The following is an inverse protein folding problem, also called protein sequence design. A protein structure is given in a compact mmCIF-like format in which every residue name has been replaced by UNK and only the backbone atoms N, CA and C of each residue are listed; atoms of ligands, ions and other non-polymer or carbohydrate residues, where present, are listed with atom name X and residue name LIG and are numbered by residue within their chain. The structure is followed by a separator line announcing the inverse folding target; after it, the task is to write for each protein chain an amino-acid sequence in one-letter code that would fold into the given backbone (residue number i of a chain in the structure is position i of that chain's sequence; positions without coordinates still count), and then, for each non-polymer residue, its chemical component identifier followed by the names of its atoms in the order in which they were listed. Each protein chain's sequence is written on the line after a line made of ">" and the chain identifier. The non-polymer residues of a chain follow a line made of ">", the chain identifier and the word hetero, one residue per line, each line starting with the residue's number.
data_IF_516262147244
#
_entry.id   IF_516262147244
#
_cell.length_a   1.000
_cell.length_b   1.000
_cell.length_c   1.000
_cell.angle_alpha   90.00
_cell.angle_beta   90.00
_cell.angle_gamma   90.00
#
_symmetry.space_group_name_H-M   'P 1'
#
loop_
_entity.id
_entity.type
_entity.pdbx_description
1 polymer ?
#
# COMPACT_ATOMS: atom_id res chain seq x y z
N UNK A 1 -48.13 -21.86 -20.51
CA UNK A 1 -47.41 -22.35 -21.75
C UNK A 1 -46.34 -20.78 -22.08
N UNK A 2 -44.66 -21.11 -21.89
CA UNK A 2 -43.84 -20.27 -21.41
C UNK A 2 -43.85 -19.15 -22.10
N UNK A 3 -43.38 -18.09 -21.34
CA UNK A 3 -42.76 -17.09 -22.31
C UNK A 3 -41.10 -16.96 -22.26
N UNK A 4 -40.25 -17.31 -23.36
CA UNK A 4 -39.10 -17.50 -23.03
C UNK A 4 -38.43 -15.92 -23.00
N UNK A 5 -37.66 -16.04 -22.46
CA UNK A 5 -36.20 -14.62 -22.17
C UNK A 5 -35.99 -14.04 -23.56
N UNK A 6 -35.64 -12.53 -23.30
CA UNK A 6 -34.28 -12.65 -23.55
C UNK A 6 -33.87 -10.82 -22.85
N UNK A 7 -33.68 -11.02 -21.74
CA UNK A 7 -32.63 -9.86 -21.10
C UNK A 7 -31.55 -9.82 -21.81
N UNK A 8 -31.74 -9.18 -22.74
CA UNK A 8 -29.91 -8.71 -23.38
C UNK A 8 -29.26 -7.92 -22.26
N UNK A 9 -28.57 -8.32 -21.43
CA UNK A 9 -27.20 -7.50 -20.82
C UNK A 9 -26.65 -7.22 -21.79
N UNK A 10 -26.18 -5.64 -21.84
CA UNK A 10 -25.42 -4.96 -22.28
C UNK A 10 -23.90 -5.44 -22.37
N UNK A 11 -23.08 -6.27 -23.74
CA UNK A 11 -21.67 -6.47 -23.41
C UNK A 11 -20.80 -5.22 -22.32
N UNK A 12 -20.04 -5.80 -21.70
CA UNK A 12 -19.50 -4.51 -20.96
C UNK A 12 -18.41 -4.40 -22.16
N UNK A 13 -18.27 -2.47 -22.22
CA UNK A 13 -17.41 -1.96 -23.58
C UNK A 13 -15.82 -2.32 -22.91
N UNK A 14 -14.94 -2.59 -23.75
CA UNK A 14 -14.15 -2.91 -23.87
C UNK A 14 -13.33 -1.90 -23.37
N UNK A 15 -13.84 -0.53 -23.63
CA UNK A 15 -13.41 0.65 -23.09
C UNK A 15 -13.43 1.15 -21.95
N UNK A 16 -14.42 0.95 -21.27
CA UNK A 16 -14.88 0.54 -19.99
C UNK A 16 -13.59 -0.12 -18.93
N UNK A 17 -13.41 -1.19 -19.22
CA UNK A 17 -12.46 -2.22 -18.75
C UNK A 17 -10.96 -1.64 -18.45
N UNK A 18 -10.92 -1.02 -19.91
CA UNK A 18 -9.03 -0.31 -19.53
C UNK A 18 -9.32 0.62 -18.22
N UNK A 19 -10.37 1.74 -18.49
CA UNK A 19 -10.78 2.42 -17.85
C UNK A 19 -10.50 2.32 -16.13
N UNK A 20 -10.83 1.03 -15.70
CA UNK A 20 -10.84 0.43 -14.48
C UNK A 20 -9.78 -0.22 -13.87
N UNK A 21 -8.72 -0.55 -15.09
CA UNK A 21 -7.69 -1.35 -15.48
C UNK A 21 -6.49 -0.07 -14.59
N UNK A 22 -6.65 0.56 -15.15
CA UNK A 22 -5.06 1.97 -15.11
C UNK A 22 -5.18 2.43 -13.42
N UNK A 23 -6.30 2.41 -12.85
CA UNK A 23 -7.81 3.37 -11.83
C UNK A 23 -6.97 2.59 -10.59
N UNK A 24 -6.55 1.57 -10.87
CA UNK A 24 -6.06 0.04 -9.86
C UNK A 24 -5.01 -0.89 -9.90
N UNK A 25 -4.24 -0.23 -10.11
CA UNK A 25 -2.51 -0.37 -9.27
C UNK A 25 -2.71 -0.64 -8.14
N UNK A 26 -3.26 -1.28 -6.84
CA UNK A 26 -3.21 -0.64 -5.88
C UNK A 26 -1.36 -0.90 -5.78
N UNK A 27 -0.89 0.23 -5.27
CA UNK A 27 0.48 0.70 -4.88
C UNK A 27 0.69 -0.97 -3.70
N UNK A 28 0.99 -1.55 -4.05
CA UNK A 28 1.43 -3.25 -3.35
C UNK A 28 1.74 -2.84 -2.25
N UNK A 29 0.71 -3.63 -1.21
CA UNK A 29 1.14 -3.63 0.32
C UNK A 29 2.42 -4.95 0.06
N UNK A 30 3.12 -4.96 1.09
CA UNK A 30 4.58 -5.48 1.26
C UNK A 30 4.81 -5.98 2.61
N UNK A 31 5.33 -7.15 3.05
CA UNK A 31 5.81 -8.16 4.17
C UNK A 31 6.65 -7.27 4.30
N UNK A 32 7.42 -7.19 5.12
CA UNK A 32 8.93 -6.64 5.70
C UNK A 32 9.08 -7.64 6.90
N UNK A 33 10.09 -8.66 7.16
CA UNK A 33 10.55 -9.45 8.42
C UNK A 33 11.97 -8.53 8.91
N UNK A 34 11.24 -8.46 9.94
CA UNK A 34 12.76 -7.63 10.81
C UNK A 34 12.54 -8.20 12.46
N UNK A 35 14.09 -8.95 12.06
CA UNK A 35 14.01 -9.92 13.77
C UNK A 35 13.18 -11.25 13.01
N UNK A 36 12.39 -11.42 14.49
CA UNK A 36 11.42 -12.65 14.67
C UNK A 36 9.62 -12.00 14.04
N UNK A 37 9.53 -11.15 13.74
CA UNK A 37 8.25 -10.27 13.70
C UNK A 37 8.06 -9.94 12.20
N UNK A 38 7.32 -10.06 11.91
CA UNK A 38 6.39 -9.59 10.35
C UNK A 38 5.31 -8.41 10.51
N UNK A 39 6.15 -7.57 9.68
CA UNK A 39 5.07 -6.21 9.57
C UNK A 39 5.14 -5.91 8.35
N UNK A 40 3.55 -5.76 8.01
CA UNK A 40 2.77 -5.36 6.35
C UNK A 40 3.24 -4.05 6.25
N UNK A 41 4.10 -3.34 5.18
CA UNK A 41 3.80 -2.50 4.87
C UNK A 41 2.91 -1.91 3.47
N UNK A 42 1.58 -1.12 4.36
CA UNK A 42 0.36 -0.50 3.49
C UNK A 42 0.86 0.69 2.61
N UNK A 43 1.57 0.78 1.51
CA UNK A 43 1.78 2.24 1.16
C UNK A 43 0.80 3.09 0.80
N UNK A 44 0.16 4.42 1.11
CA UNK A 44 -0.67 5.30 0.84
C UNK A 44 -0.23 6.34 -0.15
N UNK A 45 -1.54 7.13 -0.32
CA UNK A 45 -1.62 8.17 -0.94
C UNK A 45 -0.67 9.38 -0.19
N UNK A 46 0.11 9.62 -1.25
CA UNK A 46 1.23 11.34 -0.77
C UNK A 46 2.07 10.40 0.05
N UNK A 47 2.74 9.28 0.04
CA UNK A 47 4.26 8.90 0.07
C UNK A 47 4.58 8.79 1.81
N UNK A 48 3.21 8.02 2.22
CA UNK A 48 2.93 7.87 4.05
C UNK A 48 3.13 6.28 3.42
N UNK A 49 3.48 5.29 4.33
CA UNK A 49 3.56 3.83 5.07
C UNK A 49 3.10 3.55 6.39
N UNK A 50 1.85 3.06 6.06
CA UNK A 50 1.15 2.04 7.19
C UNK A 50 1.78 1.04 7.56
N UNK A 51 2.40 1.18 8.88
CA UNK A 51 2.76 -0.29 9.59
C UNK A 51 1.45 -0.67 10.24
N UNK A 52 1.60 -2.28 9.52
CA UNK A 52 0.58 -3.51 10.77
C UNK A 52 1.36 -4.43 11.14
N UNK A 53 1.00 -4.94 12.89
CA UNK A 53 1.92 -5.78 12.53
C UNK A 53 0.60 -7.01 13.11
N UNK A 54 0.37 -8.01 12.03
CA UNK A 54 -0.43 -8.80 11.63
C UNK A 54 -1.49 -8.01 11.61
N UNK A 55 -2.93 -7.91 12.32
CA UNK A 55 -3.82 -7.37 12.32
C UNK A 55 -4.34 -5.81 12.81
N UNK A 56 -2.98 -5.25 13.89
CA UNK A 56 -2.68 -4.55 14.60
C UNK A 56 -1.94 -3.00 13.59
N UNK A 57 -3.09 -1.94 13.59
CA UNK A 57 -2.25 -1.10 13.02
C UNK A 57 -0.83 -0.38 14.44
N UNK A 58 0.23 -0.36 13.90
CA UNK A 58 1.38 0.15 14.73
C UNK A 58 1.46 1.88 14.65
N UNK A 59 1.15 2.40 13.18
CA UNK A 59 1.53 3.76 12.92
C UNK A 59 1.81 3.70 11.39
N UNK A 60 2.19 5.22 11.34
CA UNK A 60 2.16 6.00 9.93
C UNK A 60 3.51 6.12 9.55
N UNK A 61 4.69 5.62 9.29
CA UNK A 61 6.08 6.70 8.74
C UNK A 61 5.43 7.34 7.08
N UNK A 62 6.28 8.46 7.49
CA UNK A 62 6.74 9.12 5.77
C UNK A 62 8.56 9.25 5.47
N UNK A 63 9.10 9.22 4.81
CA UNK A 63 10.22 9.78 4.13
C UNK A 63 10.34 11.26 3.91
N UNK A 64 10.60 11.98 4.60
CA UNK A 64 11.04 13.32 4.70
C UNK A 64 12.61 13.31 3.89
N UNK A 65 12.76 14.34 3.04
CA UNK A 65 14.04 13.98 2.15
C UNK A 65 14.67 15.77 2.87
N UNK A 66 15.87 15.44 3.77
CA UNK A 66 16.79 16.05 4.64
C UNK A 66 18.00 16.36 3.44
N UNK A 67 17.96 17.36 2.82
CA UNK A 67 19.09 17.69 1.49
C UNK A 67 19.22 16.76 0.40
N UNK A 68 20.42 16.01 0.58
CA UNK A 68 20.61 14.73 -0.18
C UNK A 68 20.28 13.37 0.43
N UNK A 69 19.61 13.32 1.75
CA UNK A 69 19.83 12.26 2.57
C UNK A 69 17.64 11.89 2.79
N UNK A 70 17.45 10.35 3.06
CA UNK A 70 15.74 10.00 3.06
C UNK A 70 15.75 9.89 4.64
N UNK A 71 15.36 10.76 5.44
CA UNK A 71 14.92 10.66 6.92
C UNK A 71 13.64 10.16 6.47
N UNK A 72 13.67 8.52 7.44
CA UNK A 72 12.72 8.31 8.10
C UNK A 72 11.26 9.00 9.46
N UNK A 73 10.54 9.71 8.69
CA UNK A 73 9.62 10.17 10.33
C UNK A 73 8.36 9.86 10.63
N UNK A 74 7.86 9.63 11.51
CA UNK A 74 6.60 9.32 12.08
C UNK A 74 5.27 10.50 12.60
N UNK A 75 4.28 10.02 12.60
CA UNK A 75 3.10 11.36 13.18
C UNK A 75 2.64 10.96 13.97
N UNK A 76 2.96 9.48 14.30
CA UNK A 76 2.33 8.34 15.63
C UNK A 76 3.20 8.18 16.68
N UNK A 77 3.45 7.85 17.98
CA UNK A 77 3.81 7.24 19.15
C UNK A 77 4.73 6.03 18.72
N UNK A 78 5.64 5.66 17.74
CA UNK A 78 6.78 5.18 17.24
C UNK A 78 7.61 5.58 17.90
N UNK A 79 8.37 4.55 18.28
CA UNK A 79 9.89 4.46 18.21
C UNK A 79 10.92 4.59 16.95
N UNK A 80 11.83 5.91 17.51
CA UNK A 80 12.80 6.41 16.35
C UNK A 80 13.41 5.29 16.08
N UNK A 81 14.32 4.60 17.02
CA UNK A 81 14.99 3.32 16.19
C UNK A 81 14.26 2.23 15.39
N UNK A 82 12.52 2.22 15.59
CA UNK A 82 11.88 1.14 15.03
C UNK A 82 11.64 1.68 13.52
N UNK A 83 11.90 3.42 13.56
CA UNK A 83 10.89 4.37 11.97
C UNK A 83 12.46 4.23 11.13
N UNK A 84 13.45 4.10 11.43
CA UNK A 84 14.69 4.35 10.97
C UNK A 84 14.77 2.73 10.12
N UNK A 85 14.45 1.78 11.00
CA UNK A 85 14.83 0.16 11.27
C UNK A 85 13.98 -0.11 9.73
N UNK A 86 12.20 0.40 9.92
CA UNK A 86 11.31 -0.33 8.73
C UNK A 86 11.88 0.53 7.52
N UNK A 87 12.21 1.83 7.56
CA UNK A 87 12.11 2.79 6.43
C UNK A 87 13.65 2.78 5.79
N UNK A 88 14.66 1.85 6.58
CA UNK A 88 15.67 1.50 5.74
C UNK A 88 15.12 -0.21 4.99
N UNK A 89 14.71 -1.03 5.37
CA UNK A 89 13.73 -1.84 4.51
C UNK A 89 13.17 -1.83 3.15
N UNK A 90 12.29 -0.45 3.77
CA UNK A 90 11.36 0.33 2.62
C UNK A 90 11.98 0.58 1.45
N UNK A 91 13.14 1.18 2.22
CA UNK A 91 14.21 2.17 0.88
C UNK A 91 14.95 0.91 0.02
N UNK A 92 15.63 -0.30 0.44
CA UNK A 92 15.73 -1.28 0.14
C UNK A 92 14.69 -2.26 -0.33
N UNK A 93 13.63 -2.47 0.03
CA UNK A 93 12.44 -3.08 -1.06
C UNK A 93 12.87 -2.29 -2.46
N UNK A 94 12.20 -1.14 -2.24
CA UNK A 94 12.33 -0.25 -3.69
C UNK A 94 12.91 0.07 -4.89
N UNK A 95 14.37 -0.29 -4.39
CA UNK A 95 15.60 -0.08 -4.98
C UNK A 95 15.92 -0.63 -6.03
#
# INVERSE_FOLDING_TARGET
>A
MFLYFLNSRPLPNKKADWMLSIKNRPMESFEIQLLEDHFKIEPLENGLYRILEGENKLGVIYAEADGDQVVWETQDELDYDFVQQIGELITEHNM
#
